data_IF_347305100874
#
_entry.id   IF_347305100874
#
_cell.length_a   1.000
_cell.length_b   1.000
_cell.length_c   1.000
_cell.angle_alpha   90.00
_cell.angle_beta   90.00
_cell.angle_gamma   90.00
#
_symmetry.space_group_name_H-M   'P 1'
#
loop_
_entity.id
_entity.type
_entity.pdbx_description
1 polymer ?
#
# COMPACT_ATOMS: atom_id res chain seq x y z
N UNK A 1 -6.74 -9.32 42.24
CA UNK A 1 -8.33 -8.84 42.72
C UNK A 1 -7.96 -7.11 42.72
N UNK A 2 -8.57 -6.26 43.12
CA UNK A 2 -8.64 -4.92 43.68
C UNK A 2 -8.35 -4.71 45.08
N UNK A 3 -7.46 -4.12 45.44
CA UNK A 3 -7.41 -4.03 47.12
C UNK A 3 -7.81 -1.93 47.14
N UNK A 4 -8.46 -1.67 48.09
CA UNK A 4 -9.81 -0.68 48.44
C UNK A 4 -8.09 0.43 49.14
N UNK A 5 -8.14 1.86 48.19
CA UNK A 5 -6.92 2.22 49.06
C UNK A 5 -7.10 3.74 49.82
N UNK A 6 -8.91 4.45 49.55
CA UNK A 6 -8.92 5.30 49.77
C UNK A 6 -10.94 5.39 49.71
N UNK A 7 -11.94 5.45 50.76
CA UNK A 7 -13.12 6.02 50.17
C UNK A 7 -13.83 5.76 49.06
N UNK A 8 -13.94 4.59 48.01
CA UNK A 8 -14.34 4.34 46.97
C UNK A 8 -13.15 4.44 46.33
N UNK A 9 -12.37 4.20 46.59
CA UNK A 9 -10.96 3.99 45.26
C UNK A 9 -9.90 2.80 45.70
N UNK A 10 -10.27 1.64 44.50
CA UNK A 10 -9.73 0.73 44.26
C UNK A 10 -8.82 0.43 42.92
N UNK A 11 -7.56 0.01 43.68
CA UNK A 11 -6.19 -0.26 43.06
C UNK A 11 -5.82 -1.45 42.86
N UNK A 12 -5.04 -2.03 41.81
CA UNK A 12 -4.21 -3.05 41.87
C UNK A 12 -3.07 -2.73 41.09
N UNK A 13 -1.74 -3.36 41.23
CA UNK A 13 -0.53 -3.00 40.51
C UNK A 13 -0.66 -4.51 39.64
N UNK A 14 -0.46 -5.01 38.67
CA UNK A 14 0.05 -5.92 37.60
C UNK A 14 1.44 -5.64 37.10
N UNK A 15 1.93 -6.64 37.11
CA UNK A 15 3.78 -6.57 36.25
C UNK A 15 3.12 -7.42 34.91
N UNK A 16 3.36 -6.46 34.16
CA UNK A 16 3.22 -7.08 32.54
C UNK A 16 4.08 -7.93 32.26
N UNK A 17 3.72 -8.86 31.21
CA UNK A 17 4.94 -9.90 31.10
C UNK A 17 6.12 -9.52 30.26
N UNK A 18 5.69 -8.51 29.05
CA UNK A 18 6.26 -8.07 28.47
C UNK A 18 6.18 -6.50 27.77
N UNK A 19 6.59 -5.81 26.85
CA UNK A 19 6.45 -4.64 26.13
C UNK A 19 5.66 -4.97 25.20
N UNK A 20 4.54 -3.77 25.55
CA UNK A 20 3.19 -4.29 24.19
C UNK A 20 2.06 -3.17 24.34
N UNK A 21 1.20 -3.30 23.67
CA UNK A 21 -0.26 -3.01 23.78
C UNK A 21 -1.22 -3.93 24.60
N UNK A 22 -1.57 -3.56 25.81
CA UNK A 22 -2.10 -4.40 26.83
C UNK A 22 -4.22 -3.55 27.03
N UNK A 23 -4.74 -4.49 27.25
CA UNK A 23 -6.45 -3.97 27.13
C UNK A 23 -6.62 -4.48 28.69
N UNK A 24 -7.05 -3.49 29.38
CA UNK A 24 -7.96 -3.74 30.64
C UNK A 24 -9.14 -3.47 30.65
N UNK A 25 -10.21 -4.87 31.34
CA UNK A 25 -11.42 -4.53 31.44
C UNK A 25 -12.18 -5.01 32.47
N UNK A 26 -13.04 -4.19 32.77
CA UNK A 26 -13.84 -4.21 33.93
C UNK A 26 -15.40 -4.10 33.62
N UNK A 27 -16.36 -5.17 33.73
CA UNK A 27 -17.22 -4.71 32.89
C UNK A 27 -17.46 -4.48 31.97
N UNK A 28 -18.35 -3.46 31.69
CA UNK A 28 -18.81 -3.18 29.96
C UNK A 28 -17.47 -1.46 30.00
N UNK A 29 -16.24 -1.39 31.01
CA UNK A 29 -15.42 -0.25 30.71
C UNK A 29 -14.38 -0.86 30.39
N UNK A 30 -13.84 -0.33 29.24
CA UNK A 30 -12.16 -1.43 28.35
C UNK A 30 -11.59 -0.18 28.27
N UNK A 31 -10.26 -0.09 28.09
CA UNK A 31 -9.06 0.55 28.32
C UNK A 31 -7.78 -0.19 27.46
N UNK A 32 -7.29 0.69 26.35
CA UNK A 32 -5.94 0.38 26.31
C UNK A 32 -4.92 1.72 26.36
N UNK A 33 -3.50 0.54 26.82
CA UNK A 33 -2.95 1.28 27.37
C UNK A 33 -1.43 0.83 26.68
N UNK A 34 -0.30 1.57 26.23
CA UNK A 34 0.67 1.03 25.49
C UNK A 34 1.83 1.03 26.95
N UNK A 35 2.16 -0.56 27.42
CA UNK A 35 3.76 -0.57 27.89
C UNK A 35 4.98 -0.52 27.31
N UNK A 36 5.87 0.47 26.89
CA UNK A 36 7.00 0.57 26.39
C UNK A 36 8.21 1.29 27.45
N UNK A 37 9.28 1.32 27.21
CA UNK A 37 10.31 2.02 27.12
C UNK A 37 10.13 3.35 27.45
N UNK A 38 10.45 4.00 28.64
CA UNK A 38 9.89 5.70 28.95
C UNK A 38 10.74 6.65 27.37
N UNK A 39 11.72 5.66 27.23
CA UNK A 39 12.50 6.26 25.46
C UNK A 39 11.90 5.25 24.46
N UNK A 40 11.18 5.37 23.92
CA UNK A 40 11.26 4.48 22.57
C UNK A 40 12.32 4.95 22.08
N UNK A 41 12.85 4.00 20.95
CA UNK A 41 14.10 4.46 19.90
C UNK A 41 13.67 4.95 18.76
N UNK A 42 12.08 4.84 18.74
CA UNK A 42 11.84 5.42 17.24
C UNK A 42 11.91 6.81 17.56
N UNK A 43 12.01 7.72 18.90
CA UNK A 43 11.97 8.84 19.29
C UNK A 43 13.20 9.81 19.54
N UNK A 44 14.58 8.82 19.61
CA UNK A 44 15.72 9.08 20.13
C UNK A 44 16.54 9.89 18.42
N UNK A 45 15.83 9.27 17.45
CA UNK A 45 16.45 9.98 16.39
C UNK A 45 14.94 10.80 15.15
N UNK A 46 14.51 11.43 15.81
CA UNK A 46 13.21 12.32 14.69
C UNK A 46 13.81 13.17 13.59
N UNK A 47 15.28 13.25 13.57
CA UNK A 47 15.55 14.00 12.17
C UNK A 47 16.02 13.45 11.53
N UNK A 48 14.99 13.18 10.06
CA UNK A 48 15.80 12.68 9.09
C UNK A 48 17.22 12.55 8.31
N UNK A 49 17.47 11.54 8.33
CA UNK A 49 19.25 11.29 8.17
C UNK A 49 19.43 9.92 7.62
N UNK A 50 20.47 10.24 6.36
CA UNK A 50 20.47 8.69 5.32
C UNK A 50 22.15 8.45 5.99
N UNK A 51 22.53 8.31 7.39
CA UNK A 51 24.35 8.34 7.91
C UNK A 51 23.78 6.93 8.15
N UNK A 52 22.86 6.44 8.70
CA UNK A 52 22.70 4.94 9.00
C UNK A 52 22.84 4.08 7.36
N UNK A 53 22.47 4.71 6.78
CA UNK A 53 22.77 3.99 5.21
C UNK A 53 23.65 4.17 4.63
N UNK A 54 24.26 5.50 4.84
CA UNK A 54 26.11 5.54 4.17
C UNK A 54 26.74 4.35 3.13
N UNK A 55 26.56 3.27 4.15
CA UNK A 55 27.79 2.32 4.51
C UNK A 55 26.75 1.46 2.71
N UNK A 56 25.80 1.23 2.91
CA UNK A 56 24.61 0.93 1.72
C UNK A 56 24.43 1.06 0.25
N UNK A 57 24.61 2.86 0.72
CA UNK A 57 24.48 3.82 -0.72
C UNK A 57 25.95 3.80 -1.26
N UNK A 58 27.18 3.76 -0.28
CA UNK A 58 28.35 4.01 -1.18
C UNK A 58 28.74 2.47 -1.66
N UNK A 59 28.55 1.24 -1.04
CA UNK A 59 28.56 -0.22 -1.73
C UNK A 59 27.60 -0.89 -3.02
N UNK A 60 26.28 0.06 -2.77
CA UNK A 60 25.55 -0.12 -4.26
C UNK A 60 25.49 1.03 -5.25
N UNK A 61 26.24 1.94 -4.92
CA UNK A 61 26.27 3.30 -5.44
C UNK A 61 24.99 4.16 -5.90
N UNK A 62 24.14 4.25 -4.69
CA UNK A 62 22.81 4.47 -4.18
C UNK A 62 23.07 6.15 -3.97
N UNK A 63 21.69 6.78 -3.29
CA UNK A 63 21.98 7.85 -3.40
C UNK A 63 20.82 8.67 -2.36
N UNK A 64 21.13 9.63 -1.03
CA UNK A 64 19.74 9.79 -0.49
C UNK A 64 19.29 11.06 -1.00
N UNK A 65 18.10 11.79 -0.89
CA UNK A 65 17.50 12.52 -1.42
C UNK A 65 16.99 13.35 -0.41
N UNK A 66 17.09 15.08 -0.13
CA UNK A 66 15.95 15.65 0.09
C UNK A 66 14.93 15.95 0.20
N UNK A 67 13.68 15.18 0.34
CA UNK A 67 12.29 15.46 -0.65
C UNK A 67 11.87 16.99 -0.09
N UNK A 68 12.40 17.70 0.70
CA UNK A 68 12.08 19.18 0.60
C UNK A 68 12.71 19.90 -0.06
N UNK A 69 13.72 19.74 -1.09
CA UNK A 69 13.60 20.05 -2.32
C UNK A 69 13.27 19.65 -3.41
N UNK A 70 12.48 19.08 -3.35
CA UNK A 70 11.66 18.71 -4.59
C UNK A 70 11.80 17.29 -4.85
N UNK A 71 10.40 16.47 -5.19
CA UNK A 71 10.69 15.25 -5.83
C UNK A 71 11.21 14.37 -7.17
N UNK A 72 12.31 13.80 -6.83
CA UNK A 72 13.11 13.08 -7.27
C UNK A 72 12.33 12.27 -8.63
N UNK A 73 13.00 12.44 -9.94
CA UNK A 73 12.21 12.13 -11.12
C UNK A 73 12.90 9.98 -10.56
N UNK A 74 11.96 9.19 -11.21
CA UNK A 74 12.59 8.06 -10.86
C UNK A 74 12.77 7.42 -12.52
N UNK A 75 14.13 6.62 -12.69
CA UNK A 75 14.64 6.26 -14.04
C UNK A 75 14.95 4.87 -14.13
N UNK A 76 14.49 3.92 -14.63
CA UNK A 76 15.17 2.68 -14.70
C UNK A 76 16.52 2.45 -15.45
N UNK A 77 17.63 2.14 -14.25
CA UNK A 77 19.17 1.91 -14.66
C UNK A 77 19.46 0.06 -14.84
N UNK A 78 20.68 0.22 -15.82
CA UNK A 78 20.84 -1.48 -15.43
C UNK A 78 22.14 -1.70 -14.61
N UNK A 79 22.06 -2.46 -13.69
CA UNK A 79 23.21 -2.78 -12.36
C UNK A 79 24.38 -2.40 -13.21
N UNK A 80 25.22 -2.24 -11.84
CA UNK A 80 26.73 -1.15 -11.89
C UNK A 80 26.60 -0.10 -12.92
N UNK A 81 25.46 0.77 -13.16
CA UNK A 81 25.58 2.12 -14.09
C UNK A 81 25.26 2.93 -12.48
N UNK A 82 25.31 4.38 -12.95
CA UNK A 82 24.59 5.32 -11.79
C UNK A 82 23.96 5.39 -11.65
N UNK A 83 23.28 5.05 -10.72
CA UNK A 83 21.75 5.27 -10.08
C UNK A 83 21.33 6.44 -8.90
N UNK A 84 22.40 7.66 -9.38
CA UNK A 84 21.79 8.71 -8.93
C UNK A 84 22.27 10.35 -9.89
N UNK A 85 21.39 11.12 -9.84
CA UNK A 85 22.20 12.16 -10.46
C UNK A 85 21.37 13.36 -10.33
N UNK A 86 21.52 14.68 -10.54
CA UNK A 86 20.69 16.02 -10.26
C UNK A 86 19.17 15.99 -10.76
N UNK A 87 18.17 16.25 -9.52
CA UNK A 87 17.20 15.26 -9.62
C UNK A 87 16.31 14.38 -10.11
N UNK A 88 16.97 12.97 -9.98
CA UNK A 88 16.44 12.25 -10.25
C UNK A 88 17.33 10.65 -9.42
N UNK A 89 16.65 9.50 -9.73
CA UNK A 89 17.00 8.12 -8.51
C UNK A 89 16.51 7.32 -9.51
N UNK A 90 17.78 6.64 -9.64
CA UNK A 90 17.75 5.16 -10.48
C UNK A 90 16.96 3.54 -9.57
N UNK A 91 16.67 2.93 -10.75
CA UNK A 91 15.80 2.02 -9.57
C UNK A 91 16.73 1.17 -10.92
N UNK A 92 17.20 -0.25 -10.40
CA UNK A 92 17.56 -1.53 -10.89
C UNK A 92 16.11 -2.50 -10.99
N UNK A 93 14.86 -2.59 -12.13
CA UNK A 93 14.39 -3.98 -12.25
C UNK A 93 14.73 -4.91 -11.71
N UNK A 94 14.13 -5.28 -10.55
CA UNK A 94 14.74 -7.23 -10.60
C UNK A 94 13.60 -8.26 -10.76
N UNK A 95 12.51 -7.61 -11.44
CA UNK A 95 11.61 -8.61 -11.90
C UNK A 95 10.58 -9.36 -10.38
N UNK A 96 10.67 -8.63 -9.14
CA UNK A 96 10.10 -8.83 -8.13
C UNK A 96 8.68 -8.00 -8.54
N UNK A 97 7.78 -9.10 -9.29
CA UNK A 97 6.35 -8.17 -9.00
C UNK A 97 5.54 -9.27 -8.56
N UNK A 98 4.21 -8.97 -7.40
CA UNK A 98 3.35 -9.37 -6.80
C UNK A 98 2.21 -9.01 -7.55
N UNK A 99 1.48 -10.10 -8.34
CA UNK A 99 0.11 -9.53 -9.22
C UNK A 99 -0.27 -9.58 -7.84
N UNK A 100 -1.09 -8.59 -7.42
CA UNK A 100 -2.32 -8.63 -6.09
C UNK A 100 -3.42 -8.27 -6.53
N UNK A 101 -3.70 -8.21 -7.58
CA UNK A 101 -4.88 -8.27 -8.59
C UNK A 101 -5.22 -8.44 -10.00
N UNK A 102 -6.29 -8.78 -10.55
CA UNK A 102 -6.93 -9.75 -11.76
C UNK A 102 -8.26 -8.80 -11.91
N UNK A 103 -8.07 -7.85 -12.59
CA UNK A 103 -9.65 -6.99 -13.28
C UNK A 103 -9.56 -7.10 -14.35
N UNK A 104 -10.69 -7.73 -14.87
CA UNK A 104 -11.42 -8.19 -15.74
C UNK A 104 -12.23 -7.18 -16.45
N UNK A 105 -11.73 -6.06 -17.58
CA UNK A 105 -12.32 -5.24 -17.86
C UNK A 105 -13.19 -5.80 -18.94
N UNK A 106 -14.89 -5.76 -19.33
CA UNK A 106 -15.49 -5.68 -20.44
C UNK A 106 -15.22 -5.10 -21.64
N UNK A 107 -14.96 -5.89 -22.92
CA UNK A 107 -14.72 -5.14 -24.00
C UNK A 107 -15.61 -3.55 -24.11
N UNK A 108 -16.49 -3.97 -24.03
CA UNK A 108 -18.02 -3.04 -24.27
C UNK A 108 -19.10 -3.00 -23.33
N UNK A 109 -19.42 -1.74 -22.81
CA UNK A 109 -20.86 -1.85 -21.88
C UNK A 109 -21.63 -2.88 -22.15
N UNK A 110 -22.65 -2.88 -21.47
CA UNK A 110 -23.46 -4.21 -21.97
C UNK A 110 -24.53 -3.88 -23.08
N UNK A 111 -24.85 -2.46 -23.06
CA UNK A 111 -25.61 -2.12 -24.45
C UNK A 111 -24.81 -1.93 -25.55
N UNK A 112 -23.41 -1.89 -25.70
CA UNK A 112 -23.04 -1.63 -26.81
C UNK A 112 -23.01 -3.09 -27.63
N UNK A 113 -23.04 -4.46 -26.66
CA UNK A 113 -23.33 -5.81 -27.42
C UNK A 113 -24.54 -6.07 -27.61
N UNK A 114 -25.51 -5.21 -27.01
CA UNK A 114 -27.05 -5.60 -27.77
C UNK A 114 -27.48 -4.17 -28.59
N UNK A 115 -27.15 -2.98 -28.81
CA UNK A 115 -26.65 -2.37 -30.44
C UNK A 115 -26.02 -3.73 -31.33
N UNK A 116 -24.81 -4.44 -30.88
CA UNK A 116 -24.31 -5.04 -32.07
C UNK A 116 -25.11 -6.42 -32.43
N UNK A 117 -26.30 -7.01 -31.72
CA UNK A 117 -27.13 -7.92 -31.39
C UNK A 117 -28.15 -7.81 -32.50
N UNK A 118 -28.40 -6.23 -32.52
CA UNK A 118 -30.03 -5.40 -32.91
C UNK A 118 -29.64 -5.45 -34.50
N UNK A 119 -27.99 -4.48 -34.97
CA UNK A 119 -27.93 -4.60 -36.26
C UNK A 119 -27.55 -6.00 -36.91
N UNK A 120 -26.93 -6.90 -36.01
CA UNK A 120 -26.87 -8.00 -36.96
C UNK A 120 -28.03 -8.88 -37.71
N UNK A 121 -28.82 -8.79 -36.07
CA UNK A 121 -30.17 -9.50 -36.75
C UNK A 121 -31.01 -8.38 -37.44
N UNK A 122 -31.03 -7.46 -37.65
CA UNK A 122 -31.74 -6.51 -38.89
C UNK A 122 -31.15 -6.55 -40.21
N UNK A 123 -29.51 -6.62 -40.08
CA UNK A 123 -28.76 -7.12 -41.43
C UNK A 123 -28.98 -8.51 -41.76
N UNK A 124 -28.80 -9.28 -41.38
CA UNK A 124 -29.67 -10.28 -41.38
C UNK A 124 -30.70 -10.88 -42.22
N UNK A 125 -32.18 -10.09 -41.49
CA UNK A 125 -33.14 -9.71 -41.56
C UNK A 125 -33.46 -9.35 -43.56
N UNK A 126 -32.26 -8.61 -43.73
CA UNK A 126 -32.27 -7.70 -45.08
C UNK A 126 -31.37 -8.36 -45.76
N UNK A 127 -30.69 -9.26 -45.14
CA UNK A 127 -30.18 -10.14 -46.44
C UNK A 127 -31.28 -11.06 -47.19
N UNK A 128 -31.95 -11.98 -45.33
CA UNK A 128 -32.96 -12.75 -46.24
C UNK A 128 -34.22 -12.49 -47.03
N UNK A 129 -34.56 -11.28 -46.26
CA UNK A 129 -35.66 -10.68 -47.39
C UNK A 129 -35.30 -10.26 -48.67
N UNK A 130 -33.73 -10.34 -48.93
CA UNK A 130 -33.45 -9.65 -50.44
C UNK A 130 -33.64 -10.95 -51.45
N UNK A 131 -33.40 -11.93 -50.75
CA UNK A 131 -32.85 -13.47 -51.19
C UNK A 131 -34.09 -14.49 -51.48
N UNK A 132 -35.10 -13.93 -51.87
CA UNK A 132 -35.92 -15.66 -52.77
C UNK A 132 -37.17 -14.85 -53.57
N UNK A 133 -36.86 -14.00 -54.78
CA UNK A 133 -37.10 -14.04 -55.84
C UNK A 133 -36.65 -14.76 -56.72
N UNK A 134 -37.77 -15.96 -56.61
CA UNK A 134 -37.00 -17.42 -57.49
C UNK A 134 -38.17 -16.40 -58.62
N UNK A 135 -37.10 -16.74 -59.57
CA UNK A 135 -37.39 -16.47 -61.01
C UNK A 135 -38.80 -17.81 -61.08
#
# INVERSE_FOLDING_TARGET
TLSETAPGRFTARWTAPSEGLYRLRQGDLERVFALGPASPREFEQTIASADPLAPALAASGGAALRLEEGQPDIRTVRAGRVTAGRGWIGITPRGASATVDIRVAPLLPAWGFLLIAVLLSVAAWLVEGRGRRRA
#
